data_IF_315274067184
#
_entry.id   IF_315274067184
#
_cell.length_a   1.000
_cell.length_b   1.000
_cell.length_c   1.000
_cell.angle_alpha   90.00
_cell.angle_beta   90.00
_cell.angle_gamma   90.00
#
_symmetry.space_group_name_H-M   'P 1'
#
loop_
_entity.id
_entity.type
_entity.pdbx_description
1 polymer ?
#
# COMPACT_ATOMS: atom_id res chain seq x y z
N UNK A 1 -39.33 -66.59 27.45
CA UNK A 1 -40.59 -65.88 28.89
C UNK A 1 -39.09 -64.85 29.39
N UNK A 2 -39.50 -63.80 29.34
CA UNK A 2 -39.22 -61.93 29.64
C UNK A 2 -38.51 -62.58 30.74
N UNK A 3 -37.18 -61.53 30.71
CA UNK A 3 -37.31 -59.91 30.85
C UNK A 3 -36.23 -59.09 30.62
N UNK A 4 -36.12 -57.80 30.60
CA UNK A 4 -35.88 -56.69 30.17
C UNK A 4 -34.28 -56.16 30.37
N UNK A 5 -34.00 -56.05 29.54
CA UNK A 5 -32.71 -55.34 29.04
C UNK A 5 -32.59 -53.93 29.50
N UNK A 6 -31.19 -52.97 30.48
CA UNK A 6 -30.35 -51.86 30.56
C UNK A 6 -31.29 -50.44 30.43
N UNK A 7 -30.47 -50.04 31.20
CA UNK A 7 -30.21 -48.45 30.93
C UNK A 7 -30.90 -47.37 31.32
N UNK A 8 -31.04 -46.48 32.15
CA UNK A 8 -30.95 -45.31 32.45
C UNK A 8 -29.91 -44.43 31.91
N UNK A 9 -30.21 -43.66 30.93
CA UNK A 9 -29.15 -42.32 29.93
C UNK A 9 -30.17 -41.51 30.04
N UNK A 10 -29.79 -40.12 30.72
CA UNK A 10 -30.10 -39.24 30.95
C UNK A 10 -30.48 -38.17 29.72
N UNK A 11 -31.42 -37.96 29.33
CA UNK A 11 -31.90 -36.91 28.27
C UNK A 11 -31.93 -35.34 29.15
N UNK A 12 -30.37 -35.05 28.65
CA UNK A 12 -29.89 -33.63 28.59
C UNK A 12 -30.16 -33.10 27.05
N UNK A 13 -31.25 -32.02 27.59
CA UNK A 13 -32.11 -31.29 26.37
C UNK A 13 -30.71 -30.44 25.75
N UNK A 14 -29.71 -30.63 25.37
CA UNK A 14 -28.16 -29.62 25.12
C UNK A 14 -29.45 -28.35 23.89
N UNK A 15 -30.08 -27.30 24.19
CA UNK A 15 -30.08 -26.26 22.86
C UNK A 15 -28.96 -25.61 22.54
N UNK A 16 -28.74 -26.52 21.19
CA UNK A 16 -27.60 -25.72 20.89
C UNK A 16 -28.31 -24.57 20.23
N UNK A 17 -27.31 -23.08 20.53
CA UNK A 17 -27.26 -21.97 20.58
C UNK A 17 -26.48 -21.74 18.58
N UNK A 18 -27.98 -21.79 18.28
CA UNK A 18 -27.23 -20.75 16.78
C UNK A 18 -26.97 -20.08 17.10
N UNK A 19 -25.54 -19.65 17.04
CA UNK A 19 -25.02 -18.35 17.38
C UNK A 19 -25.19 -17.84 15.52
N UNK A 20 -25.53 -16.47 16.16
CA UNK A 20 -25.96 -15.48 15.13
C UNK A 20 -24.88 -15.38 13.86
N UNK A 21 -25.34 -15.92 12.90
CA UNK A 21 -24.29 -15.44 11.78
C UNK A 21 -24.21 -14.28 11.73
N UNK A 22 -22.90 -13.28 11.47
CA UNK A 22 -22.58 -12.02 11.43
C UNK A 22 -23.39 -11.68 9.99
N UNK A 23 -24.27 -11.12 10.06
CA UNK A 23 -24.71 -10.78 8.20
C UNK A 23 -23.78 -10.40 7.73
N UNK A 24 -23.15 -10.77 6.81
CA UNK A 24 -22.18 -10.33 5.71
C UNK A 24 -22.64 -9.55 4.78
N UNK A 25 -22.55 -8.50 4.85
CA UNK A 25 -23.03 -7.47 3.92
C UNK A 25 -22.92 -7.90 2.95
N UNK A 26 -24.07 -7.44 2.28
CA UNK A 26 -24.62 -7.95 0.78
C UNK A 26 -23.42 -7.23 -0.47
N UNK A 27 -22.81 -7.85 -1.46
CA UNK A 27 -22.01 -6.79 -2.06
C UNK A 27 -23.16 -5.85 -3.00
N UNK A 28 -22.39 -4.84 -3.01
CA UNK A 28 -22.70 -3.62 -3.60
C UNK A 28 -22.18 -3.83 -5.15
N UNK A 29 -22.20 -4.58 -6.19
CA UNK A 29 -22.04 -4.67 -7.39
C UNK A 29 -21.84 -3.70 -8.13
N UNK A 30 -20.75 -3.53 -9.19
CA UNK A 30 -21.07 -2.80 -10.75
C UNK A 30 -21.97 -3.27 -11.55
N UNK A 31 -22.72 -2.57 -11.97
CA UNK A 31 -24.13 -2.58 -13.11
C UNK A 31 -23.61 -2.86 -14.13
N UNK A 32 -22.71 -1.64 -14.62
CA UNK A 32 -21.77 -1.45 -15.88
C UNK A 32 -20.04 -1.04 -15.54
N UNK A 33 -19.98 -0.91 -16.36
CA UNK A 33 -18.53 0.24 -16.87
C UNK A 33 -18.38 1.35 -16.46
N UNK A 34 -17.76 2.14 -16.16
CA UNK A 34 -17.64 3.52 -15.73
C UNK A 34 -17.23 4.58 -14.55
N UNK A 35 -17.27 5.19 -14.15
CA UNK A 35 -16.75 6.13 -12.92
C UNK A 35 -17.35 5.60 -12.02
N UNK A 36 -16.33 5.53 -10.74
CA UNK A 36 -16.84 5.23 -9.43
C UNK A 36 -18.09 6.16 -8.79
N UNK A 37 -17.58 7.67 -9.08
CA UNK A 37 -18.73 8.63 -8.67
C UNK A 37 -19.87 8.24 -9.37
N UNK A 38 -20.04 7.97 -10.21
CA UNK A 38 -21.28 7.72 -11.02
C UNK A 38 -21.96 6.83 -10.36
N UNK A 39 -23.57 7.31 -10.04
CA UNK A 39 -24.50 6.73 -9.41
C UNK A 39 -24.80 5.33 -10.56
N UNK A 40 -24.84 5.58 -11.98
CA UNK A 40 -25.32 4.44 -12.77
C UNK A 40 -24.26 3.52 -13.26
N UNK A 41 -22.90 3.56 -12.45
CA UNK A 41 -21.89 2.58 -12.61
C UNK A 41 -22.84 1.26 -11.42
N UNK A 42 -23.46 1.35 -10.51
CA UNK A 42 -23.81 0.64 -9.23
C UNK A 42 -24.92 0.20 -9.82
N UNK A 43 -25.35 -1.07 -8.96
CA UNK A 43 -26.48 -1.47 -8.69
C UNK A 43 -27.35 -1.10 -7.78
N UNK A 44 -28.39 -1.09 -8.30
CA UNK A 44 -29.20 0.00 -7.17
C UNK A 44 -29.21 1.63 -7.31
N UNK A 45 -28.48 2.00 -8.24
CA UNK A 45 -28.55 3.35 -8.52
C UNK A 45 -27.46 4.35 -7.66
N UNK A 46 -26.83 3.82 -6.64
CA UNK A 46 -26.42 4.79 -5.56
C UNK A 46 -24.68 3.89 -5.97
N UNK A 47 -24.02 5.21 -5.02
CA UNK A 47 -22.38 4.89 -5.35
C UNK A 47 -22.27 4.59 -3.89
N UNK A 48 -20.99 3.92 -3.84
CA UNK A 48 -21.24 2.85 -2.76
C UNK A 48 -20.56 3.64 -1.45
N UNK A 49 -21.18 3.77 -0.54
CA UNK A 49 -21.01 4.03 1.27
C UNK A 49 -19.88 3.84 1.63
N UNK A 50 -19.79 4.68 2.97
CA UNK A 50 -18.99 3.70 4.09
C UNK A 50 -19.54 2.50 4.14
N UNK A 51 -18.33 1.55 4.88
CA UNK A 51 -18.30 0.36 5.48
C UNK A 51 -19.33 -0.84 4.07
N UNK A 52 -19.05 -0.36 3.10
CA UNK A 52 -19.63 -0.96 1.90
C UNK A 52 -18.77 -2.11 1.56
N UNK A 53 -19.54 -3.42 1.69
CA UNK A 53 -18.30 -4.54 0.70
C UNK A 53 -18.73 -4.27 -1.55
N UNK A 54 -17.87 -3.92 -1.65
CA UNK A 54 -18.05 -3.95 -3.48
C UNK A 54 -17.69 -4.60 -4.38
N UNK A 55 -18.49 -4.79 -5.32
CA UNK A 55 -17.75 -6.51 -5.95
C UNK A 55 -17.95 -5.28 -7.64
N UNK A 56 -16.87 -5.67 -8.46
CA UNK A 56 -16.57 -5.06 -9.41
C UNK A 56 -16.36 -6.40 -10.62
N UNK A 57 -17.69 -6.19 -11.06
CA UNK A 57 -18.00 -7.92 -11.90
C UNK A 57 -16.98 -7.93 -12.62
N UNK A 58 -16.88 -8.95 -13.37
CA UNK A 58 -16.13 -9.42 -14.54
C UNK A 58 -16.15 -8.62 -15.54
N UNK A 59 -15.72 -8.32 -16.47
CA UNK A 59 -16.09 -8.26 -17.97
C UNK A 59 -16.37 -6.42 -17.65
N UNK A 60 -16.51 -5.46 -16.29
CA UNK A 60 -16.78 -4.61 -16.32
C UNK A 60 -15.39 -3.53 -15.82
N UNK A 61 -15.37 -2.46 -16.47
CA UNK A 61 -14.34 -1.73 -16.01
C UNK A 61 -14.69 -0.13 -14.92
N UNK A 62 -14.46 -0.42 -13.93
CA UNK A 62 -14.77 1.02 -12.94
C UNK A 62 -13.24 2.20 -13.23
N UNK A 63 -13.31 2.92 -13.20
CA UNK A 63 -12.63 4.42 -12.68
C UNK A 63 -12.55 4.89 -11.56
N UNK A 64 -11.96 4.76 -10.33
CA UNK A 64 -11.84 5.46 -9.07
C UNK A 64 -11.53 6.54 -9.56
N UNK A 65 -12.46 7.65 -9.07
CA UNK A 65 -11.92 9.27 -9.65
C UNK A 65 -12.60 10.35 -8.12
N UNK A 66 -12.39 9.65 -7.13
CA UNK A 66 -12.44 10.32 -5.93
C UNK A 66 -11.37 10.49 -4.76
N UNK A 67 -11.74 11.37 -3.67
CA UNK A 67 -10.68 11.54 -3.19
C UNK A 67 -11.70 11.78 -1.92
N UNK A 68 -11.51 10.55 -1.18
CA UNK A 68 -12.68 10.46 0.21
C UNK A 68 -11.73 9.74 1.17
N UNK A 69 -12.28 9.76 2.21
CA UNK A 69 -11.81 9.48 3.59
C UNK A 69 -12.57 7.90 4.33
N UNK A 70 -13.88 8.25 3.05
CA UNK A 70 -14.81 7.10 3.59
C UNK A 70 -14.18 5.53 3.55
N UNK A 71 -14.09 5.17 4.73
CA UNK A 71 -13.50 3.53 4.69
C UNK A 71 -14.97 2.44 3.67
N UNK A 72 -14.17 2.13 2.58
CA UNK A 72 -15.01 0.71 2.31
C UNK A 72 -14.53 -0.64 2.93
N UNK A 73 -15.41 -1.33 3.18
CA UNK A 73 -15.43 -2.64 4.33
C UNK A 73 -14.27 -3.15 3.22
N UNK A 74 -14.95 -3.14 2.21
CA UNK A 74 -14.09 -4.58 1.10
C UNK A 74 -14.52 -4.11 -0.32
N UNK A 75 -13.26 -4.02 -1.13
CA UNK A 75 -13.56 -4.18 -2.61
C UNK A 75 -12.60 -5.02 -3.21
N UNK A 76 -14.05 -6.13 -3.91
CA UNK A 76 -13.73 -7.17 -4.40
C UNK A 76 -13.42 -7.06 -6.05
N UNK A 77 -12.27 -7.02 -7.13
CA UNK A 77 -12.62 -6.79 -8.40
C UNK A 77 -12.04 -7.84 -8.85
N UNK A 78 -12.95 -8.54 -9.93
CA UNK A 78 -13.67 -9.67 -10.69
C UNK A 78 -12.97 -8.72 -12.44
N UNK A 79 -13.56 -7.62 -12.39
CA UNK A 79 -13.59 -6.60 -13.54
C UNK A 79 -11.83 -6.05 -13.28
N UNK A 80 -12.04 -5.52 -13.93
CA UNK A 80 -10.77 -3.82 -13.49
C UNK A 80 -11.35 -2.99 -12.84
N UNK A 81 -10.59 -1.91 -12.28
CA UNK A 81 -10.53 -1.22 -11.57
C UNK A 81 -9.05 -0.43 -11.58
N UNK A 82 -9.44 0.82 -12.18
CA UNK A 82 -8.62 1.71 -12.37
C UNK A 82 -8.28 3.12 -11.60
N UNK A 83 -7.61 4.19 -11.93
CA UNK A 83 -7.25 5.28 -10.78
C UNK A 83 -7.46 6.33 -11.40
N UNK A 84 -7.99 7.43 -11.42
CA UNK A 84 -8.34 8.45 -11.74
C UNK A 84 -6.57 8.96 -12.21
N UNK A 85 -5.85 9.57 -13.28
CA UNK A 85 -4.48 9.93 -13.71
C UNK A 85 -4.78 11.42 -13.62
N UNK A 86 -5.71 12.40 -13.86
CA UNK A 86 -6.33 13.86 -13.85
C UNK A 86 -6.55 14.42 -12.77
N UNK A 87 -6.34 13.82 -11.51
CA UNK A 87 -6.46 14.45 -10.26
C UNK A 87 -5.80 13.37 -9.43
N UNK A 88 -6.33 14.14 -7.97
CA UNK A 88 -5.98 13.17 -6.85
C UNK A 88 -7.03 12.33 -6.61
N UNK A 89 -6.43 10.96 -6.02
CA UNK A 89 -7.87 10.08 -5.76
C UNK A 89 -7.10 9.42 -4.25
N UNK A 90 -8.17 9.41 -3.32
CA UNK A 90 -8.03 8.56 -2.03
C UNK A 90 -8.48 7.44 -2.09
N UNK A 91 -8.99 6.00 -1.75
CA UNK A 91 -9.31 5.12 -1.29
C UNK A 91 -8.93 4.18 0.34
N UNK A 92 -9.78 4.59 1.19
CA UNK A 92 -9.49 4.23 2.33
C UNK A 92 -10.51 3.16 2.11
N UNK A 93 -9.59 1.69 2.24
CA UNK A 93 -10.43 0.70 2.36
C UNK A 93 -10.03 -0.93 3.34
N UNK A 94 -10.61 -1.77 3.56
CA UNK A 94 -10.33 -2.80 4.85
C UNK A 94 -9.79 -4.13 3.97
N UNK A 95 -10.08 -4.30 2.96
CA UNK A 95 -9.94 -5.21 1.57
C UNK A 95 -9.68 -4.93 0.73
N UNK A 96 -8.61 -5.13 -0.48
CA UNK A 96 -8.32 -4.70 -1.38
C UNK A 96 -8.21 -6.02 -2.34
N UNK A 97 -9.02 -6.88 -2.91
CA UNK A 97 -8.89 -8.15 -3.09
C UNK A 97 -8.97 -8.43 -4.77
N UNK A 98 -7.95 -8.18 -5.10
CA UNK A 98 -7.92 -8.51 -6.71
C UNK A 98 -8.06 -10.52 -6.97
N UNK A 99 -9.34 -10.88 -8.28
CA UNK A 99 -9.67 -12.03 -8.23
C UNK A 99 -9.83 -12.65 -7.12
N UNK A 100 -9.82 -14.31 -6.57
CA UNK A 100 -10.26 -14.94 -5.67
C UNK A 100 -12.03 -15.09 -5.36
N UNK A 101 -12.07 -15.56 -4.37
CA UNK A 101 -13.10 -15.30 -3.88
C UNK A 101 -13.89 -14.40 -2.92
N UNK A 102 -14.82 -13.91 -2.94
CA UNK A 102 -15.72 -12.57 -1.82
C UNK A 102 -15.50 -13.44 -0.41
N UNK A 103 -14.37 -13.91 0.14
CA UNK A 103 -14.13 -14.01 1.47
C UNK A 103 -13.50 -12.83 1.92
N UNK A 104 -13.83 -12.34 3.31
CA UNK A 104 -13.26 -11.21 3.91
C UNK A 104 -11.68 -11.71 4.61
N UNK A 105 -11.23 -12.70 4.11
CA UNK A 105 -9.73 -13.29 4.45
C UNK A 105 -8.54 -12.67 4.14
N UNK A 106 -7.73 -12.23 4.48
CA UNK A 106 -6.50 -11.63 4.05
C UNK A 106 -4.98 -13.03 4.11
N UNK A 107 -5.30 -14.22 3.47
CA UNK A 107 -4.43 -15.04 3.67
C UNK A 107 -4.44 -16.20 3.09
N UNK A 108 -5.78 -16.64 2.79
CA UNK A 108 -6.44 -17.43 2.22
C UNK A 108 -6.40 -18.13 1.23
N UNK A 109 -6.04 -19.67 0.48
CA UNK A 109 -5.72 -19.77 -0.60
C UNK A 109 -6.83 -19.70 -1.31
N UNK A 110 -6.85 -18.88 -1.92
CA UNK A 110 -8.64 -19.02 -2.96
C UNK A 110 -8.42 -19.79 -4.18
N UNK A 111 -9.14 -20.65 -4.77
CA UNK A 111 -8.97 -21.77 -5.31
C UNK A 111 -8.44 -20.91 -6.99
N UNK A 112 -7.96 -21.32 -7.81
CA UNK A 112 -7.17 -20.33 -9.24
C UNK A 112 -9.22 -20.71 -9.57
N UNK A 113 -9.22 -19.41 -10.17
CA UNK A 113 -10.57 -19.45 -11.14
C UNK A 113 -9.98 -18.63 -12.66
N UNK A 114 -10.31 -19.36 -13.24
CA UNK A 114 -10.57 -19.20 -14.82
C UNK A 114 -10.95 -18.00 -15.06
N UNK A 115 -10.61 -16.21 -15.36
CA UNK A 115 -11.69 -15.67 -15.93
C UNK A 115 -10.88 -15.20 -17.11
N UNK A 116 -12.22 -15.41 -18.56
CA UNK A 116 -12.43 -15.03 -19.72
C UNK A 116 -10.98 -13.80 -19.59
N UNK A 117 -11.24 -12.88 -19.17
CA UNK A 117 -10.03 -11.16 -18.74
C UNK A 117 -9.83 -11.45 -17.20
N UNK A 118 -8.21 -11.12 -17.59
CA UNK A 118 -7.68 -11.29 -16.11
C UNK A 118 -8.27 -9.81 -15.04
N UNK A 119 -8.83 -10.47 -14.08
CA UNK A 119 -9.02 -9.42 -13.13
C UNK A 119 -7.55 -8.14 -12.85
N UNK A 120 -8.29 -7.13 -12.82
CA UNK A 120 -7.00 -6.09 -12.74
C UNK A 120 -6.92 -5.05 -11.37
N UNK A 121 -5.98 -4.81 -10.62
CA UNK A 121 -5.75 -2.97 -10.43
C UNK A 121 -4.52 -2.06 -11.31
N UNK A 122 -5.09 -1.19 -12.12
CA UNK A 122 -4.25 -0.53 -12.04
C UNK A 122 -4.12 1.27 -11.95
N UNK A 123 -3.45 1.27 -11.08
CA UNK A 123 -2.89 2.78 -10.63
C UNK A 123 -1.73 3.19 -11.91
N UNK A 124 -1.96 3.48 -12.92
CA UNK A 124 -0.95 4.04 -13.65
C UNK A 124 -0.52 2.66 -14.07
N UNK A 125 -0.11 3.03 -15.60
CA UNK A 125 0.66 2.03 -16.48
C UNK A 125 2.02 1.91 -16.65
N UNK A 126 2.82 1.17 -17.24
CA UNK A 126 4.17 1.84 -17.20
C UNK A 126 4.39 2.88 -18.63
N UNK A 127 3.30 2.51 -19.45
CA UNK A 127 2.94 3.50 -20.58
C UNK A 127 2.36 4.93 -20.05
N UNK A 128 1.63 4.42 -19.41
CA UNK A 128 0.84 5.63 -18.50
C UNK A 128 0.74 5.27 -17.49
N UNK A 129 1.79 6.62 -16.43
CA UNK A 129 1.98 6.21 -15.36
C UNK A 129 0.88 7.51 -14.41
N UNK A 130 0.72 7.52 -13.22
CA UNK A 130 0.63 8.65 -12.05
C UNK A 130 0.73 9.83 -12.86
N UNK A 131 0.58 10.94 -13.43
CA UNK A 131 1.50 11.96 -13.07
C UNK A 131 1.76 12.88 -12.11
N UNK A 132 3.19 13.40 -12.14
CA UNK A 132 3.43 13.69 -10.85
C UNK A 132 2.53 15.00 -10.11
N UNK A 133 1.68 15.43 -10.78
CA UNK A 133 1.09 16.71 -9.90
C UNK A 133 -0.39 16.13 -9.54
N UNK A 134 -0.16 14.73 -9.37
CA UNK A 134 -1.59 14.15 -8.56
C UNK A 134 -0.91 12.62 -8.10
N UNK A 135 -1.90 12.62 -6.75
CA UNK A 135 -1.19 11.28 -6.02
C UNK A 135 -2.79 10.22 -6.06
N UNK A 136 -2.47 9.02 -6.33
CA UNK A 136 -3.55 7.96 -5.75
C UNK A 136 -2.78 6.93 -4.67
N UNK A 137 -3.39 7.46 -3.64
CA UNK A 137 -3.57 6.84 -2.21
C UNK A 137 -4.69 5.74 -2.01
N UNK A 138 -3.91 4.75 -1.75
CA UNK A 138 -4.65 3.41 -1.34
C UNK A 138 -4.42 3.62 0.33
N UNK A 139 -5.50 3.78 1.45
CA UNK A 139 -5.30 3.26 2.69
C UNK A 139 -5.71 2.06 2.98
N UNK A 140 -5.01 1.22 3.85
CA UNK A 140 -5.30 0.05 4.49
C UNK A 140 -5.69 0.35 5.64
N UNK A 141 -7.20 0.21 6.40
CA UNK A 141 -7.77 0.49 7.85
C UNK A 141 -8.51 -1.04 8.30
N UNK A 142 -8.28 -0.90 9.39
CA UNK A 142 -8.78 -2.29 10.09
C UNK A 142 -10.13 -1.84 10.35
N UNK A 143 -11.37 -2.81 9.90
CA UNK A 143 -12.21 -2.55 10.09
C UNK A 143 -12.62 -3.49 11.65
N UNK A 144 -13.56 -3.10 12.20
CA UNK A 144 -14.25 -3.85 12.92
C UNK A 144 -15.08 -5.79 12.58
N UNK A 145 -14.49 -6.48 13.16
CA UNK A 145 -14.68 -7.69 12.72
C UNK A 145 -13.35 -8.54 11.98
N UNK A 146 -12.84 -7.43 11.41
CA UNK A 146 -11.87 -8.83 10.92
C UNK A 146 -10.76 -9.02 11.77
N UNK A 147 -10.28 -10.33 11.16
CA UNK A 147 -8.83 -11.00 11.74
C UNK A 147 -7.21 -9.94 11.70
N UNK A 148 -7.08 -9.91 12.74
CA UNK A 148 -6.07 -9.03 12.92
C UNK A 148 -4.87 -9.39 12.16
N UNK A 149 -4.76 -10.81 12.35
CA UNK A 149 -3.54 -11.14 11.74
C UNK A 149 -3.28 -11.22 10.08
N UNK A 150 -4.35 -11.17 9.76
CA UNK A 150 -4.70 -10.94 8.59
C UNK A 150 -4.89 -10.18 7.70
N UNK A 151 -5.45 -8.82 8.37
CA UNK A 151 -6.12 -7.89 7.66
C UNK A 151 -6.15 -6.63 8.75
N UNK A 152 -5.57 -5.30 7.94
CA UNK A 152 -6.32 -4.73 6.62
C UNK A 152 -5.18 -5.85 5.61
N UNK A 153 -5.45 -5.44 4.33
CA UNK A 153 -4.71 -6.25 3.43
C UNK A 153 -5.17 -5.74 1.81
N UNK A 154 -4.07 -5.66 1.55
CA UNK A 154 -4.00 -5.75 -0.31
C UNK A 154 -3.66 -6.29 -0.83
N UNK A 155 -4.37 -7.60 -1.69
CA UNK A 155 -4.28 -8.99 -2.35
C UNK A 155 -4.16 -9.03 -3.34
N UNK A 156 -3.68 -9.83 -4.17
CA UNK A 156 -3.71 -10.30 -5.48
C UNK A 156 -3.98 -11.66 -5.63
N UNK A 157 -4.98 -12.37 -5.92
CA UNK A 157 -5.43 -14.14 -5.91
C UNK A 157 -5.01 -14.34 -7.08
N UNK A 158 -4.79 -14.10 -8.34
CA UNK A 158 -4.52 -14.91 -9.48
C UNK A 158 -5.10 -13.56 -10.75
N UNK A 159 -4.96 -12.11 -9.97
CA UNK A 159 -5.44 -10.85 -10.78
C UNK A 159 -3.70 -10.44 -11.44
N UNK A 160 -4.02 -9.74 -11.53
CA UNK A 160 -3.11 -8.37 -12.06
C UNK A 160 -2.99 -7.11 -11.80
N UNK A 161 -1.83 -6.81 -11.10
CA UNK A 161 -1.81 -5.77 -10.61
C UNK A 161 -1.07 -4.74 -11.00
N UNK A 162 -0.67 -3.28 -11.18
CA UNK A 162 0.48 -2.41 -11.77
C UNK A 162 -0.14 -1.31 -10.80
N UNK A 163 1.31 -0.46 -10.44
CA UNK A 163 1.22 0.47 -9.41
C UNK A 163 2.56 1.26 -10.34
N UNK A 164 2.09 2.40 -11.12
CA UNK A 164 3.14 2.81 -12.07
C UNK A 164 2.71 4.47 -11.17
N UNK A 165 3.67 4.89 -10.52
CA UNK A 165 3.64 6.85 -10.20
C UNK A 165 4.42 7.40 -11.58
N UNK A 166 4.38 8.60 -11.27
CA UNK A 166 5.55 9.34 -11.99
C UNK A 166 7.40 9.11 -11.91
N UNK A 167 7.74 8.62 -12.88
CA UNK A 167 8.97 8.25 -13.16
C UNK A 167 10.30 9.06 -12.52
N UNK A 168 11.43 7.92 -11.65
CA UNK A 168 12.33 8.85 -11.28
C UNK A 168 13.31 8.24 -12.11
N UNK A 169 14.47 9.05 -12.54
CA UNK A 169 15.36 8.40 -13.67
C UNK A 169 16.42 7.36 -12.77
N UNK A 170 16.39 7.86 -11.38
CA UNK A 170 17.23 6.78 -9.82
C UNK A 170 16.16 7.16 -9.13
N UNK A 171 16.10 5.99 -8.33
CA UNK A 171 15.60 6.13 -6.75
C UNK A 171 16.54 6.41 -5.88
N UNK A 172 17.15 5.92 -5.84
CA UNK A 172 18.72 6.55 -5.16
C UNK A 172 20.13 6.71 -5.89
N UNK A 173 20.87 7.16 -5.54
CA UNK A 173 22.37 7.55 -5.78
C UNK A 173 23.37 7.68 -4.58
N UNK A 174 24.31 7.78 -5.17
CA UNK A 174 25.96 7.64 -4.35
C UNK A 174 25.96 9.38 -3.94
N UNK A 175 26.60 9.61 -2.57
CA UNK A 175 27.17 11.07 -2.50
C UNK A 175 28.16 11.54 -3.25
N UNK A 176 28.29 12.38 -4.43
CA UNK A 176 29.50 13.14 -5.47
C UNK A 176 30.30 13.77 -4.18
N UNK A 177 30.20 14.07 -3.23
CA UNK A 177 30.81 14.74 -2.19
C UNK A 177 30.84 14.43 -0.61
N UNK A 178 31.36 14.60 0.47
CA UNK A 178 31.43 14.62 1.61
C UNK A 178 30.20 15.64 2.21
N UNK A 179 29.35 15.57 2.65
CA UNK A 179 28.51 15.70 3.32
C UNK A 179 28.89 16.20 4.96
N UNK A 180 29.08 17.60 5.56
CA UNK A 180 29.05 17.50 7.17
C UNK A 180 27.90 18.13 7.68
N UNK A 181 27.66 17.70 8.32
CA UNK A 181 27.14 18.16 9.74
C UNK A 181 26.79 19.86 9.85
N UNK A 182 25.76 20.36 9.20
CA UNK A 182 25.33 21.84 9.15
C UNK A 182 25.10 22.11 7.72
N UNK A 183 25.52 21.41 6.36
CA UNK A 183 25.43 21.20 5.02
C UNK A 183 23.87 21.47 4.81
N UNK A 184 23.41 22.05 3.69
CA UNK A 184 22.41 22.49 3.20
C UNK A 184 22.56 22.13 1.52
N UNK A 185 23.50 22.04 1.38
CA UNK A 185 24.00 21.20 -0.28
C UNK A 185 24.77 20.29 -0.26
N UNK A 186 23.75 19.04 -0.62
CA UNK A 186 24.46 17.78 -1.16
C UNK A 186 24.41 18.21 -2.81
N UNK A 187 25.83 17.50 -2.73
CA UNK A 187 26.69 17.08 -4.12
C UNK A 187 26.14 15.56 -4.71
N UNK A 188 25.90 15.17 -5.19
CA UNK A 188 25.39 13.80 -5.82
C UNK A 188 26.15 13.23 -6.88
N UNK A 189 26.20 11.41 -7.44
CA UNK A 189 26.81 11.19 -8.09
C UNK A 189 26.58 11.55 -9.55
N UNK A 190 25.94 11.80 -9.64
CA UNK A 190 25.20 11.88 -10.77
C UNK A 190 23.82 12.83 -10.60
N UNK A 191 23.44 13.24 -12.20
CA UNK A 191 21.95 13.98 -11.71
C UNK A 191 21.45 13.38 -12.14
N UNK A 192 19.76 14.01 -11.55
CA UNK A 192 18.47 12.99 -11.22
C UNK A 192 17.57 13.86 -12.12
N UNK A 193 16.69 13.15 -12.47
CA UNK A 193 15.35 14.00 -12.73
C UNK A 193 14.27 13.24 -12.42
N UNK A 194 13.50 13.64 -12.12
CA UNK A 194 11.59 13.19 -11.55
C UNK A 194 11.62 13.18 -9.71
N UNK A 195 13.03 13.74 -9.43
CA UNK A 195 12.80 14.48 -7.88
C UNK A 195 12.55 16.05 -8.26
N UNK A 196 12.33 16.32 -6.72
CA UNK A 196 11.12 17.48 -6.61
C UNK A 196 11.37 18.52 -5.45
N UNK A 197 10.69 19.46 -5.14
CA UNK A 197 10.86 19.86 -4.16
C UNK A 197 9.75 19.77 -3.11
N UNK A 198 10.16 19.35 -2.10
CA UNK A 198 9.07 18.74 -0.86
C UNK A 198 9.51 17.24 -0.58
N UNK A 199 10.01 16.68 -2.08
CA UNK A 199 10.44 15.45 -1.55
C UNK A 199 11.00 14.59 -0.27
N UNK A 200 11.12 13.78 0.16
CA UNK A 200 11.52 13.27 1.59
C UNK A 200 12.77 12.34 1.06
N UNK A 201 14.04 12.40 1.29
CA UNK A 201 15.28 11.78 0.70
C UNK A 201 15.61 10.98 2.54
N UNK A 202 16.31 10.45 2.43
CA UNK A 202 17.48 9.57 3.29
C UNK A 202 18.42 9.55 2.93
N UNK A 203 19.45 9.81 3.97
CA UNK A 203 20.95 9.93 3.55
C UNK A 203 21.35 8.93 4.62
N UNK A 204 22.31 7.52 4.15
CA UNK A 204 22.76 6.66 4.49
C UNK A 204 23.84 7.17 5.59
N UNK A 205 23.55 6.11 6.72
CA UNK A 205 24.89 6.32 7.49
C UNK A 205 26.51 6.04 7.29
N UNK A 206 27.46 6.64 7.89
CA UNK A 206 28.80 6.56 7.11
C UNK A 206 29.95 6.29 8.10
N UNK A 207 28.99 5.68 9.45
CA UNK A 207 29.97 5.69 10.50
C UNK A 207 29.58 3.96 10.70
N UNK A 208 30.86 3.65 11.08
CA UNK A 208 30.94 1.94 11.12
C UNK A 208 29.94 1.40 11.99
N UNK A 209 29.15 0.34 12.28
CA UNK A 209 28.22 -0.54 12.86
C UNK A 209 29.06 -1.31 14.19
N UNK A 210 29.95 -1.91 14.00
CA UNK A 210 30.48 -2.45 14.90
C UNK A 210 31.59 -2.16 16.13
N UNK A 211 31.17 -2.66 17.31
CA UNK A 211 31.91 -2.37 18.37
C UNK A 211 33.24 -3.12 18.05
N UNK A 212 34.45 -2.68 18.31
CA UNK A 212 35.39 -3.43 18.47
C UNK A 212 36.14 -3.09 20.29
N UNK A 213 35.96 -4.95 20.76
CA UNK A 213 36.38 -4.80 22.03
C UNK A 213 38.10 -4.15 21.89
N UNK A 214 37.83 -3.60 23.49
CA UNK A 214 39.43 -2.64 23.68
C UNK A 214 39.25 -1.64 23.02
N UNK A 215 38.62 -1.11 22.22
CA UNK A 215 38.67 0.44 21.56
C UNK A 215 38.03 1.52 21.74
N UNK A 216 38.73 2.18 22.12
CA UNK A 216 38.13 3.96 22.76
C UNK A 216 37.20 4.17 21.55
N UNK A 217 36.48 3.98 20.66
CA UNK A 217 35.89 4.06 18.95
C UNK A 217 34.29 3.98 19.57
N UNK A 218 34.00 5.22 19.42
CA UNK A 218 31.79 5.17 19.51
C UNK A 218 31.48 4.20 18.47
N UNK A 219 30.61 3.07 19.18
CA UNK A 219 30.12 2.52 18.12
C UNK A 219 28.78 2.90 17.75
N UNK A 220 27.84 2.83 16.77
CA UNK A 220 26.40 3.18 16.58
C UNK A 220 25.63 2.31 17.03
N UNK A 221 25.72 1.50 18.36
CA UNK A 221 24.47 0.46 18.41
C UNK A 221 23.44 0.89 19.10
N UNK A 222 23.87 2.62 19.72
CA UNK A 222 22.96 3.39 20.07
C UNK A 222 22.48 5.04 19.33
N UNK A 223 23.41 5.80 18.34
CA UNK A 223 23.19 6.06 17.77
C UNK A 223 23.46 6.33 16.09
N UNK A 224 22.23 5.44 15.48
CA UNK A 224 22.28 5.58 13.98
C UNK A 224 22.21 7.33 13.54
N UNK A 225 23.30 7.09 12.59
CA UNK A 225 23.69 8.55 11.68
C UNK A 225 23.07 8.34 10.25
N UNK A 226 21.98 7.30 9.96
CA UNK A 226 20.73 7.81 9.14
C UNK A 226 20.26 8.40 9.18
N UNK A 227 19.39 9.68 8.12
CA UNK A 227 18.49 10.66 8.80
C UNK A 227 17.70 11.18 7.53
N UNK A 228 16.52 11.17 7.36
CA UNK A 228 15.60 11.89 6.72
C UNK A 228 15.52 13.56 6.37
N UNK A 229 15.51 13.98 5.27
CA UNK A 229 15.59 15.39 4.52
C UNK A 229 14.61 15.76 3.46
N UNK A 230 14.27 16.87 3.89
CA UNK A 230 13.45 17.53 3.27
C UNK A 230 13.80 18.03 1.71
N UNK A 231 13.98 18.28 0.86
CA UNK A 231 14.58 18.33 -0.85
C UNK A 231 13.26 20.10 -0.67
N UNK A 232 14.45 21.23 -0.90
CA UNK A 232 14.15 22.44 -1.27
C UNK A 232 14.38 23.14 -2.84
N UNK A 233 15.43 22.22 -3.31
CA UNK A 233 15.27 22.14 -4.52
C UNK A 233 16.68 21.11 -5.43
N UNK A 234 16.95 21.05 -6.42
CA UNK A 234 17.51 20.63 -7.42
C UNK A 234 18.12 20.92 -8.66
N UNK A 235 19.05 21.03 -8.37
CA UNK A 235 19.88 21.76 -9.55
C UNK A 235 21.14 20.60 -10.20
N UNK A 236 21.04 20.24 -11.47
CA UNK A 236 21.69 19.11 -11.76
C UNK A 236 21.70 17.82 -10.53
N UNK A 237 23.32 17.52 -10.37
CA UNK A 237 23.86 17.17 -9.30
C UNK A 237 23.54 17.72 -8.16
N UNK A 238 23.17 18.66 -7.73
CA UNK A 238 23.15 19.43 -6.65
C UNK A 238 22.00 19.69 -5.86
N UNK A 239 21.50 18.85 -4.86
CA UNK A 239 20.60 18.83 -4.03
C UNK A 239 20.51 19.84 -2.79
N UNK A 240 19.32 21.09 -2.47
CA UNK A 240 19.27 21.65 -1.58
C UNK A 240 18.52 21.31 -0.37
N UNK A 241 19.27 21.19 0.47
CA UNK A 241 17.60 20.46 2.00
C UNK A 241 17.43 21.92 2.34
N UNK A 242 15.73 21.84 2.80
CA UNK A 242 15.47 22.44 3.85
C UNK A 242 15.61 22.91 5.05
N UNK A 243 16.25 21.76 5.34
CA UNK A 243 17.03 21.44 7.10
C UNK A 243 18.53 20.95 7.03
N UNK A 244 19.28 21.58 7.30
CA UNK A 244 20.83 21.25 7.33
C UNK A 244 21.03 20.08 7.86
N UNK A 245 22.08 18.87 7.12
CA UNK A 245 22.32 17.97 7.64
C UNK A 245 22.54 17.78 9.28
N UNK A 246 22.33 16.88 9.80
CA UNK A 246 22.47 16.15 11.74
C UNK A 246 24.21 15.83 11.52
N UNK A 247 24.05 14.97 10.65
CA UNK A 247 25.47 14.12 10.54
C UNK A 247 26.03 14.25 10.11
N UNK A 248 27.63 14.04 9.66
CA UNK A 248 28.59 13.83 8.42
C UNK A 248 28.21 12.34 8.10
N UNK A 249 28.50 12.70 6.64
CA UNK A 249 28.67 11.28 5.47
C UNK A 249 29.47 11.61 4.55
N UNK A 250 30.24 10.06 4.81
CA UNK A 250 31.54 10.04 3.87
C UNK A 250 31.76 9.81 2.30
N UNK A 251 32.36 10.08 1.92
CA UNK A 251 32.32 9.83 -0.03
C UNK A 251 32.71 9.23 -0.37
N UNK A 252 34.14 8.03 0.49
CA UNK A 252 34.90 7.39 0.07
C UNK A 252 34.84 5.94 0.56
N UNK A 253 35.53 5.28 -0.84
CA UNK A 253 35.36 3.78 -0.69
C UNK A 253 34.19 3.04 -0.42
N UNK A 254 34.10 1.64 0.13
CA UNK A 254 32.49 0.88 0.01
C UNK A 254 31.74 1.97 1.05
N UNK A 255 32.46 2.17 2.17
CA UNK A 255 31.20 2.78 3.15
C UNK A 255 30.70 4.41 2.25
N UNK A 256 30.95 4.58 0.94
CA UNK A 256 30.36 5.97 0.47
C UNK A 256 28.60 5.88 0.40
N UNK A 257 28.45 7.08 1.22
CA UNK A 257 26.74 7.44 1.11
C UNK A 257 26.18 7.51 0.60
N UNK A 258 24.64 7.29 0.56
CA UNK A 258 24.06 7.20 -0.63
C UNK A 258 22.63 8.14 -0.11
N UNK A 259 22.33 8.85 -1.22
CA UNK A 259 20.80 9.57 -1.15
C UNK A 259 19.73 9.08 -1.69
N UNK A 260 18.72 8.62 -1.07
CA UNK A 260 17.53 8.07 -1.55
C UNK A 260 16.19 8.72 -1.83
N UNK A 261 15.39 8.90 -2.51
CA UNK A 261 14.08 9.68 -2.33
C UNK A 261 12.71 8.70 -2.27
N UNK A 262 12.41 8.98 -1.01
CA UNK A 262 11.13 8.27 -0.58
C UNK A 262 10.13 8.59 -0.60
N UNK A 263 9.63 9.92 -1.47
CA UNK A 263 8.56 10.17 -2.17
C UNK A 263 8.01 9.63 -3.25
N UNK A 264 6.77 8.92 -3.66
CA UNK A 264 6.32 8.32 -4.36
C UNK A 264 4.36 9.66 -4.33
N UNK A 265 4.11 9.25 -5.84
CA UNK A 265 2.55 9.47 -5.87
C UNK A 265 1.61 8.73 -6.22
N UNK A 266 2.11 7.17 -5.92
CA UNK A 266 0.91 6.05 -5.82
C UNK A 266 1.51 5.66 -4.62
N UNK A 267 0.72 5.46 -3.40
CA UNK A 267 1.21 5.50 -2.07
C UNK A 267 0.22 4.53 -1.71
#
# INVERSE_FOLDING_TARGET
>A
MLDRRNFLKTLAAGSVAFGKRADTPVPIRSARSGLWSSAGTWEGGHVPAAGSVVEIVAGHAVTYDVESDFVIRMVHVLGTLSFARHRNTRLDVGLLKIAGDASEDGAGLSPHFHFAARPALEIGTPDDPIPAAHTALVRLVYCEGFDKDSLPSLMCSGGRMDLHGAPLSRTWVKLGAPVKKGDTEITLSEPVTGWRAGDRVILTATKRQIIIEDTFRDSVRDNTQTEERIVKSIAGDKLTLEAPAQFDHKCEGPYRGEVANLSRNVI
#
